data_IF_792250313603
#
_entry.id   IF_792250313603
#
_cell.length_a   1.000
_cell.length_b   1.000
_cell.length_c   1.000
_cell.angle_alpha   90.00
_cell.angle_beta   90.00
_cell.angle_gamma   90.00
#
_symmetry.space_group_name_H-M   'P 1'
#
loop_
_entity.id
_entity.type
_entity.pdbx_description
1 polymer ?
#
# COMPACT_ATOMS: atom_id res chain seq x y z
N UNK A 1 -1.49 -25.14 6.20
CA UNK A 1 -1.64 -23.91 5.78
C UNK A 1 0.13 -23.78 5.22
N UNK A 2 0.37 -23.89 4.08
CA UNK A 2 2.21 -23.74 4.08
C UNK A 2 2.91 -22.55 4.03
N UNK A 3 3.69 -22.45 4.82
CA UNK A 3 4.95 -21.37 4.95
C UNK A 3 5.19 -21.07 3.64
N UNK A 4 5.06 -20.60 3.37
CA UNK A 4 5.52 -19.56 2.08
C UNK A 4 7.25 -19.19 2.23
N UNK A 5 7.95 -19.83 3.17
CA UNK A 5 9.36 -19.09 3.31
C UNK A 5 9.84 -18.66 1.87
N UNK A 6 9.97 -17.69 1.87
CA UNK A 6 10.72 -16.96 0.84
C UNK A 6 11.86 -17.47 0.80
N UNK A 7 11.46 -18.28 -0.44
CA UNK A 7 12.98 -19.58 -1.27
C UNK A 7 13.59 -18.57 -1.49
N UNK A 8 14.97 -17.62 -1.38
CA UNK A 8 15.71 -16.98 -2.53
C UNK A 8 15.42 -17.48 -3.27
N UNK A 9 16.39 -16.71 -4.62
CA UNK A 9 16.15 -16.70 -6.10
C UNK A 9 17.69 -18.61 -6.05
N UNK A 10 17.42 -19.33 -6.49
CA UNK A 10 18.41 -20.47 -7.03
C UNK A 10 19.92 -19.46 -7.54
N UNK A 11 21.29 -20.21 -6.53
CA UNK A 11 22.24 -19.43 -7.05
C UNK A 11 23.29 -20.37 -7.35
N UNK A 12 23.78 -20.90 -8.77
CA UNK A 12 25.28 -21.25 -8.76
C UNK A 12 24.62 -23.11 -9.19
N UNK A 13 25.16 -24.10 -8.33
CA UNK A 13 25.04 -25.48 -8.63
C UNK A 13 23.07 -25.35 -8.03
N UNK A 14 22.68 -24.84 -7.30
CA UNK A 14 21.52 -24.63 -7.24
C UNK A 14 19.91 -24.50 -8.13
N UNK A 15 21.07 -24.59 -9.34
CA UNK A 15 20.20 -24.19 -10.80
C UNK A 15 20.47 -25.55 -11.45
N UNK A 16 19.71 -26.49 -11.69
CA UNK A 16 19.61 -28.22 -12.34
C UNK A 16 19.19 -27.90 -13.43
N UNK A 17 18.74 -27.03 -13.93
CA UNK A 17 18.28 -27.45 -15.47
C UNK A 17 19.40 -27.45 -16.67
N UNK A 18 18.97 -27.97 -17.60
CA UNK A 18 20.28 -28.12 -18.44
C UNK A 18 20.39 -26.90 -19.28
N UNK A 19 19.52 -26.32 -19.76
CA UNK A 19 19.91 -24.86 -20.42
C UNK A 19 18.83 -23.88 -19.65
N UNK A 20 19.63 -22.58 -20.27
CA UNK A 20 19.49 -21.34 -19.36
C UNK A 20 19.88 -19.90 -20.62
N UNK A 21 18.36 -19.01 -20.61
CA UNK A 21 18.81 -18.06 -21.13
C UNK A 21 19.80 -17.29 -20.03
N UNK A 22 21.14 -16.85 -20.71
CA UNK A 22 21.95 -16.04 -19.90
C UNK A 22 22.37 -14.56 -20.57
N UNK A 23 22.17 -13.76 -19.59
CA UNK A 23 22.54 -12.51 -19.70
C UNK A 23 23.44 -12.63 -18.82
N UNK A 24 24.98 -11.79 -19.30
CA UNK A 24 25.82 -11.54 -19.09
C UNK A 24 26.20 -10.28 -17.57
N UNK A 25 27.05 -10.07 -16.82
CA UNK A 25 27.36 -8.78 -15.80
C UNK A 25 27.17 -7.59 -16.67
N UNK A 26 27.53 -7.45 -18.36
CA UNK A 26 27.22 -6.03 -18.92
C UNK A 26 25.89 -5.91 -18.91
N UNK A 27 25.17 -6.81 -19.19
CA UNK A 27 23.54 -6.89 -19.29
C UNK A 27 23.42 -7.19 -21.10
N UNK A 28 24.17 -8.14 -21.80
CA UNK A 28 24.17 -8.61 -22.85
C UNK A 28 23.34 -9.79 -22.98
N UNK A 29 22.49 -9.98 -23.42
CA UNK A 29 21.69 -11.26 -24.19
C UNK A 29 22.63 -12.24 -24.66
N UNK A 30 23.34 -13.49 -24.28
CA UNK A 30 24.09 -14.56 -24.76
C UNK A 30 23.38 -15.50 -25.34
N UNK A 31 21.81 -15.45 -25.00
CA UNK A 31 20.88 -16.67 -25.64
C UNK A 31 20.52 -17.65 -24.85
N UNK A 32 20.61 -19.29 -25.39
CA UNK A 32 20.42 -19.99 -24.54
C UNK A 32 21.47 -21.00 -24.74
N UNK A 33 22.07 -21.14 -23.71
CA UNK A 33 23.36 -21.93 -23.55
C UNK A 33 23.03 -23.11 -22.81
N UNK A 34 23.99 -24.17 -22.14
CA UNK A 34 23.93 -25.33 -21.16
C UNK A 34 24.34 -24.45 -20.10
N UNK A 35 23.71 -24.84 -19.35
CA UNK A 35 24.39 -24.43 -17.65
C UNK A 35 25.47 -24.07 -16.95
N UNK A 36 25.96 -25.36 -17.91
CA UNK A 36 27.75 -25.85 -17.17
C UNK A 36 28.74 -25.08 -17.63
N UNK A 37 28.36 -24.45 -18.91
CA UNK A 37 29.11 -22.76 -19.97
C UNK A 37 28.76 -21.58 -18.54
N UNK A 38 27.17 -21.26 -18.80
CA UNK A 38 26.90 -20.37 -17.77
C UNK A 38 27.85 -20.03 -16.22
N UNK A 39 27.61 -21.53 -15.91
CA UNK A 39 28.78 -21.65 -14.63
C UNK A 39 30.19 -21.53 -14.58
N UNK A 40 30.65 -21.92 -16.00
CA UNK A 40 31.82 -21.42 -16.15
C UNK A 40 32.69 -19.96 -16.26
N UNK A 41 31.50 -19.43 -17.22
CA UNK A 41 31.46 -17.75 -17.70
C UNK A 41 31.37 -16.96 -16.21
N UNK A 42 30.37 -17.68 -15.37
CA UNK A 42 30.50 -16.66 -14.30
C UNK A 42 31.29 -17.03 -12.96
N UNK A 43 32.19 -18.51 -13.11
CA UNK A 43 33.24 -18.11 -12.43
C UNK A 43 34.57 -17.90 -13.05
N UNK A 44 34.51 -17.40 -14.42
CA UNK A 44 35.70 -16.67 -14.55
C UNK A 44 36.08 -15.08 -14.34
N UNK A 45 34.49 -14.56 -13.94
CA UNK A 45 34.86 -13.43 -13.74
C UNK A 45 34.32 -13.20 -12.15
N UNK A 46 34.23 -14.31 -11.29
CA UNK A 46 34.33 -14.23 -9.97
C UNK A 46 32.86 -13.54 -9.57
N UNK A 47 32.05 -14.07 -10.24
CA UNK A 47 30.90 -13.26 -10.54
C UNK A 47 29.81 -14.82 -9.70
N UNK A 48 28.57 -14.39 -9.61
CA UNK A 48 27.57 -15.72 -9.07
C UNK A 48 26.44 -16.08 -10.60
N UNK A 49 26.16 -17.22 -10.84
CA UNK A 49 24.97 -17.27 -11.50
C UNK A 49 24.09 -17.20 -10.70
N UNK A 50 22.60 -16.38 -10.84
CA UNK A 50 21.48 -16.57 -10.52
C UNK A 50 20.42 -16.37 -11.29
N UNK A 51 19.71 -17.11 -10.81
CA UNK A 51 18.13 -17.72 -11.68
C UNK A 51 16.88 -16.56 -11.40
N UNK A 52 16.95 -15.45 -12.27
CA UNK A 52 16.47 -14.44 -11.93
C UNK A 52 14.46 -14.66 -12.50
N UNK A 53 14.42 -15.32 -13.24
CA UNK A 53 13.07 -15.34 -13.69
C UNK A 53 12.75 -17.42 -13.98
N UNK A 54 12.75 -17.93 -13.24
CA UNK A 54 12.26 -19.79 -13.23
C UNK A 54 11.26 -20.23 -13.57
N UNK A 55 10.23 -19.17 -14.21
CA UNK A 55 9.18 -19.66 -14.63
C UNK A 55 9.10 -19.61 -16.34
N UNK A 56 9.94 -19.10 -16.95
CA UNK A 56 10.77 -18.73 -18.55
C UNK A 56 10.81 -20.20 -18.66
N UNK A 57 10.78 -20.30 -19.86
CA UNK A 57 11.44 -21.68 -20.66
C UNK A 57 12.28 -21.70 -21.81
N UNK A 58 13.56 -21.51 -21.85
CA UNK A 58 14.09 -21.84 -20.85
C UNK A 58 14.51 -20.61 -19.65
N UNK A 59 15.02 -21.38 -18.26
CA UNK A 59 15.01 -20.08 -17.37
C UNK A 59 16.07 -18.92 -17.55
N UNK A 60 15.93 -17.52 -17.40
CA UNK A 60 16.40 -16.81 -17.25
C UNK A 60 17.40 -16.71 -16.22
N UNK A 61 18.63 -16.81 -16.95
CA UNK A 61 19.90 -16.86 -15.43
C UNK A 61 20.95 -15.75 -15.65
N UNK A 62 21.43 -14.45 -14.47
CA UNK A 62 22.19 -13.05 -15.11
C UNK A 62 23.07 -13.28 -14.20
N UNK A 63 24.45 -13.38 -14.65
CA UNK A 63 25.47 -13.43 -14.10
C UNK A 63 25.51 -11.92 -13.27
N UNK A 64 26.22 -11.79 -11.91
CA UNK A 64 25.90 -10.92 -10.87
C UNK A 64 26.58 -11.09 -9.55
N UNK A 65 26.74 -9.70 -8.90
CA UNK A 65 27.09 -10.49 -7.82
C UNK A 65 25.99 -10.56 -6.64
N UNK A 66 25.04 -11.81 -6.02
CA UNK A 66 24.43 -11.93 -5.49
C UNK A 66 24.24 -11.35 -4.46
N UNK A 67 25.34 -11.12 -3.74
CA UNK A 67 25.29 -10.41 -2.44
C UNK A 67 24.88 -8.66 -2.51
N UNK A 68 25.08 -7.89 -3.50
CA UNK A 68 25.04 -6.69 -3.60
C UNK A 68 23.33 -6.79 -4.49
N UNK A 69 22.79 -7.76 -5.52
CA UNK A 69 21.99 -7.51 -6.02
C UNK A 69 20.71 -7.85 -5.44
N UNK A 70 20.69 -8.97 -3.77
CA UNK A 70 19.96 -8.73 -2.70
C UNK A 70 19.48 -7.43 -2.09
N UNK A 71 21.12 -7.15 -1.52
CA UNK A 71 20.95 -5.95 -0.70
C UNK A 71 20.10 -4.70 -1.43
N UNK A 72 20.28 -4.49 -2.60
CA UNK A 72 19.27 -3.90 -3.61
C UNK A 72 18.03 -3.96 -3.72
N UNK A 73 17.69 -5.05 -3.92
CA UNK A 73 15.92 -5.48 -4.00
C UNK A 73 15.62 -5.35 -2.57
N UNK A 74 15.91 -5.85 -1.91
CA UNK A 74 15.51 -5.59 -0.22
C UNK A 74 15.42 -4.05 0.00
N UNK A 75 16.62 -2.91 -0.59
CA UNK A 75 16.35 -1.52 -0.37
C UNK A 75 15.05 -1.53 -0.81
N UNK A 76 15.21 -1.88 -2.69
CA UNK A 76 13.91 -1.29 -3.07
C UNK A 76 12.82 -1.41 -2.60
N UNK A 77 12.28 -2.91 -1.58
CA UNK A 77 11.32 -3.18 -1.32
C UNK A 77 11.18 -2.33 0.18
N UNK A 78 12.13 -1.62 0.81
CA UNK A 78 11.92 -0.96 2.40
C UNK A 78 11.32 0.33 1.80
N UNK A 79 12.02 1.15 0.48
CA UNK A 79 11.82 2.37 0.18
C UNK A 79 10.59 2.32 -0.34
N UNK A 80 9.72 1.49 -1.43
CA UNK A 80 8.54 1.17 -1.94
C UNK A 80 7.95 0.96 -0.69
N UNK A 81 8.32 0.34 0.24
CA UNK A 81 7.14 0.79 1.56
C UNK A 81 6.72 1.41 2.29
N UNK A 82 7.84 2.64 2.33
CA UNK A 82 8.15 4.00 3.07
C UNK A 82 7.36 4.83 2.55
N UNK A 83 7.12 4.55 0.65
CA UNK A 83 7.08 5.29 0.15
C UNK A 83 5.17 5.06 -0.50
N UNK A 84 5.06 4.04 0.31
CA UNK A 84 3.29 3.48 0.10
C UNK A 84 2.45 3.83 0.88
N UNK A 85 1.51 5.38 0.46
CA UNK A 85 0.87 6.23 1.04
C UNK A 85 -0.43 5.04 1.96
N UNK A 86 0.17 4.80 2.71
CA UNK A 86 -1.03 3.96 3.65
C UNK A 86 -2.23 4.81 4.01
N UNK A 87 -3.53 4.88 3.10
CA UNK A 87 -4.61 5.44 3.51
C UNK A 87 -4.97 4.92 5.44
N UNK A 88 -5.07 6.31 6.20
CA UNK A 88 -5.29 5.80 7.43
C UNK A 88 -6.72 6.21 7.66
N UNK A 89 -7.68 5.70 8.42
CA UNK A 89 -8.89 6.10 8.73
C UNK A 89 -8.65 7.02 10.23
N UNK A 90 -9.19 7.77 10.46
CA UNK A 90 -9.48 8.90 10.86
C UNK A 90 -10.83 8.92 11.54
N UNK A 91 -11.24 9.16 13.03
CA UNK A 91 -12.38 9.33 13.33
C UNK A 91 -12.44 10.49 14.44
N UNK A 92 -13.35 11.64 13.90
CA UNK A 92 -14.10 12.10 14.54
C UNK A 92 -15.32 12.36 14.84
N UNK A 93 -15.07 12.89 16.47
CA UNK A 93 -16.45 12.18 17.05
C UNK A 93 -16.90 13.61 17.57
N UNK A 94 -18.03 13.84 17.48
CA UNK A 94 -19.04 14.95 17.54
C UNK A 94 -20.70 14.56 18.95
N UNK A 95 -21.24 15.68 19.26
CA UNK A 95 -22.52 15.84 19.95
C UNK A 95 -23.73 16.48 18.96
N UNK A 96 -24.64 15.66 18.99
CA UNK A 96 -25.81 16.09 18.11
C UNK A 96 -26.04 17.74 18.77
N UNK A 97 -25.68 18.50 19.85
CA UNK A 97 -26.05 19.51 20.31
C UNK A 97 -24.32 20.63 20.24
N UNK A 98 -23.48 20.06 19.37
CA UNK A 98 -22.92 20.85 19.25
C UNK A 98 -22.45 22.59 19.20
N UNK A 99 -21.77 23.35 19.29
CA UNK A 99 -21.63 24.99 19.37
C UNK A 99 -20.70 25.10 18.18
N UNK A 100 -21.13 26.18 17.70
CA UNK A 100 -20.66 26.19 15.89
C UNK A 100 -19.10 26.43 16.35
N UNK A 101 -18.31 27.08 17.52
CA UNK A 101 -17.33 27.31 17.20
C UNK A 101 -16.89 25.77 17.34
N UNK A 102 -16.84 25.11 17.94
CA UNK A 102 -16.33 23.77 17.93
C UNK A 102 -16.68 22.67 17.48
N UNK A 103 -17.61 23.12 16.28
CA UNK A 103 -18.29 22.53 14.66
C UNK A 103 -17.78 22.86 13.68
N UNK A 104 -17.32 24.49 14.26
CA UNK A 104 -16.06 25.12 12.86
C UNK A 104 -14.34 24.14 13.25
N UNK A 105 -14.05 23.90 14.16
CA UNK A 105 -13.37 23.75 14.91
C UNK A 105 -12.73 22.46 14.24
N UNK A 106 -13.48 21.37 14.27
CA UNK A 106 -13.71 20.03 14.00
C UNK A 106 -14.28 19.73 12.17
N UNK A 107 -14.65 20.50 11.93
CA UNK A 107 -15.12 20.76 10.35
C UNK A 107 -13.45 20.71 9.81
N UNK A 108 -12.53 21.84 10.28
CA UNK A 108 -11.26 21.92 10.25
C UNK A 108 -10.10 20.90 10.19
N UNK A 109 -10.64 20.49 11.11
CA UNK A 109 -9.57 18.86 11.25
C UNK A 109 -10.08 17.93 10.16
N UNK A 110 -11.42 17.67 9.74
CA UNK A 110 -11.98 16.86 8.90
C UNK A 110 -10.74 17.03 7.35
N UNK A 111 -11.48 18.52 7.12
CA UNK A 111 -10.62 19.11 6.26
C UNK A 111 -8.94 18.80 5.66
N UNK A 112 -8.43 18.98 7.03
CA UNK A 112 -6.97 18.71 7.56
C UNK A 112 -6.63 17.45 6.90
N UNK A 113 -6.89 16.37 7.43
CA UNK A 113 -7.06 15.23 7.69
C UNK A 113 -7.10 14.45 5.97
N UNK A 114 -8.56 15.24 5.30
CA UNK A 114 -8.78 14.80 3.99
C UNK A 114 -7.30 15.19 2.98
N UNK A 115 -6.86 16.75 3.09
CA UNK A 115 -5.96 17.21 2.33
C UNK A 115 -4.74 16.15 2.84
N UNK A 116 -4.31 15.92 3.62
CA UNK A 116 -3.38 14.57 3.69
C UNK A 116 -3.62 13.31 3.55
N UNK A 117 -4.86 13.17 2.75
CA UNK A 117 -5.03 12.00 2.01
C UNK A 117 -5.49 10.92 3.04
N UNK A 118 -5.52 11.00 3.77
CA UNK A 118 -6.75 10.20 4.79
C UNK A 118 -7.96 9.97 4.61
N UNK A 119 -8.83 9.14 5.18
CA UNK A 119 -10.19 8.72 5.23
C UNK A 119 -10.52 9.30 6.72
N UNK A 120 -11.35 9.97 6.73
CA UNK A 120 -12.20 10.54 7.74
C UNK A 120 -13.71 9.83 8.01
N UNK A 121 -13.89 9.32 9.63
CA UNK A 121 -15.11 8.75 9.91
C UNK A 121 -15.67 9.80 10.88
N UNK A 122 -16.52 10.50 10.24
CA UNK A 122 -17.44 11.16 11.45
C UNK A 122 -18.64 10.74 12.23
N UNK A 123 -18.40 10.97 13.00
CA UNK A 123 -19.20 10.09 14.37
C UNK A 123 -20.02 11.21 15.04
N UNK A 124 -21.44 11.01 15.13
CA UNK A 124 -21.91 11.60 16.66
C UNK A 124 -22.66 10.76 17.24
N UNK A 125 -22.49 11.15 18.66
CA UNK A 125 -22.45 9.90 19.75
C UNK A 125 -24.03 10.60 20.57
N UNK A 126 -25.39 9.59 20.49
CA UNK A 126 -25.99 10.18 21.29
C UNK A 126 -26.63 9.43 22.21
N UNK A 127 -26.99 10.46 23.40
CA UNK A 127 -26.94 10.00 24.88
C UNK A 127 -28.28 9.94 25.08
N UNK A 128 -28.90 9.12 26.32
CA UNK A 128 -30.06 9.03 26.35
C UNK A 128 -31.06 9.25 25.74
N UNK A 129 -31.81 10.26 26.13
CA UNK A 129 -32.82 10.84 25.46
C UNK A 129 -32.54 11.45 23.91
N UNK A 130 -31.00 11.57 23.74
CA UNK A 130 -31.16 12.47 22.55
C UNK A 130 -31.06 11.29 21.10
N UNK A 131 -31.13 10.22 21.31
CA UNK A 131 -32.12 8.93 20.38
C UNK A 131 -33.02 9.45 20.12
N UNK A 132 -34.14 10.06 20.56
CA UNK A 132 -35.05 10.51 19.81
C UNK A 132 -35.08 11.14 19.02
N UNK A 133 -33.75 11.81 18.77
CA UNK A 133 -33.51 13.44 17.86
C UNK A 133 -32.81 13.15 16.76
N UNK A 134 -32.73 11.93 16.14
CA UNK A 134 -31.43 11.40 15.50
C UNK A 134 -31.44 12.17 14.57
N UNK A 135 -32.69 13.42 13.82
CA UNK A 135 -32.40 14.33 12.96
C UNK A 135 -31.92 15.32 13.42
N UNK A 136 -31.17 15.83 14.89
CA UNK A 136 -30.26 16.67 15.01
C UNK A 136 -28.71 16.69 14.72
N UNK A 137 -28.78 14.89 14.85
CA UNK A 137 -27.62 14.47 14.26
C UNK A 137 -26.86 14.52 12.90
N UNK A 138 -27.79 14.47 11.93
CA UNK A 138 -27.91 14.38 10.80
C UNK A 138 -28.09 15.90 10.39
N UNK A 139 -28.33 16.84 10.53
CA UNK A 139 -28.19 18.45 10.65
C UNK A 139 -26.84 18.63 10.96
N UNK A 140 -25.73 17.95 11.79
CA UNK A 140 -24.75 18.54 12.09
C UNK A 140 -23.66 17.97 11.41
N UNK A 141 -23.54 16.65 10.89
CA UNK A 141 -23.46 15.86 9.33
C UNK A 141 -23.45 16.73 8.64
N UNK A 142 -24.18 17.44 7.95
CA UNK A 142 -24.64 17.79 6.38
C UNK A 142 -24.09 19.31 6.92
N UNK A 143 -24.26 19.91 8.15
CA UNK A 143 -23.40 21.32 8.08
C UNK A 143 -21.92 21.16 7.88
N UNK A 144 -21.28 19.84 8.39
CA UNK A 144 -19.89 19.62 8.56
C UNK A 144 -19.67 19.51 6.61
N UNK A 145 -20.71 18.36 5.72
CA UNK A 145 -20.24 18.44 4.69
C UNK A 145 -20.45 19.61 3.77
N UNK A 146 -21.38 20.83 4.18
CA UNK A 146 -21.46 21.80 3.71
C UNK A 146 -20.12 22.93 3.65
N UNK A 147 -19.34 22.92 5.16
CA UNK A 147 -17.81 23.23 5.52
C UNK A 147 -17.05 23.32 4.00
N UNK A 148 -16.82 21.80 4.29
CA UNK A 148 -15.86 20.97 3.51
C UNK A 148 -15.94 21.30 1.98
N UNK A 149 -16.96 21.64 1.20
CA UNK A 149 -17.07 22.06 0.37
C UNK A 149 -17.50 20.96 -0.57
N UNK A 150 -16.87 20.70 -2.16
CA UNK A 150 -16.03 19.53 -2.82
C UNK A 150 -14.59 18.94 -3.14
N UNK A 151 -14.25 19.04 -1.99
CA UNK A 151 -13.16 18.33 -1.77
C UNK A 151 -13.11 16.90 -1.03
N UNK A 152 -14.47 16.50 -1.16
CA UNK A 152 -14.63 14.99 -0.69
C UNK A 152 -15.09 14.23 -1.27
N UNK A 153 -15.16 12.77 -0.89
CA UNK A 153 -15.57 11.78 -1.79
C UNK A 153 -16.53 10.89 -0.87
N UNK A 154 -18.26 10.78 -0.55
CA UNK A 154 -18.67 10.47 0.61
C UNK A 154 -18.50 9.03 0.32
N UNK A 155 -17.70 7.92 0.84
CA UNK A 155 -18.16 6.29 0.59
C UNK A 155 -19.22 6.06 1.31
N UNK A 156 -19.56 5.98 2.38
CA UNK A 156 -20.44 5.59 3.43
C UNK A 156 -21.39 7.45 3.87
N UNK A 157 -22.66 7.06 3.31
CA UNK A 157 -23.67 7.78 3.69
C UNK A 157 -24.30 7.83 5.10
N UNK A 158 -24.58 9.28 6.15
CA UNK A 158 -25.11 9.10 7.23
C UNK A 158 -26.02 7.53 7.62
N UNK A 159 -25.44 7.17 8.76
CA UNK A 159 -26.38 6.07 8.90
C UNK A 159 -26.38 5.63 10.63
N UNK A 160 -27.39 4.94 10.87
CA UNK A 160 -27.66 4.74 12.90
C UNK A 160 -26.44 3.81 13.05
N UNK A 161 -25.93 3.34 13.82
CA UNK A 161 -25.61 2.19 14.25
C UNK A 161 -25.57 2.04 15.89
N UNK A 162 -26.31 1.82 16.45
CA UNK A 162 -27.01 1.56 17.66
C UNK A 162 -27.15 3.10 18.21
N UNK A 163 -26.32 3.55 18.80
CA UNK A 163 -26.21 4.96 19.63
C UNK A 163 -25.18 5.90 18.75
N UNK A 164 -24.59 5.16 17.90
CA UNK A 164 -23.82 6.30 16.79
C UNK A 164 -24.38 6.66 15.66
N UNK A 165 -24.35 8.16 15.10
CA UNK A 165 -24.70 7.66 13.53
C UNK A 165 -23.34 8.02 12.87
N UNK A 166 -22.67 7.69 12.02
CA UNK A 166 -21.76 7.85 11.60
C UNK A 166 -21.60 8.27 9.87
N UNK A 167 -20.63 9.09 9.51
CA UNK A 167 -20.68 8.73 7.93
C UNK A 167 -18.94 8.67 7.40
N UNK A 168 -18.82 8.12 6.66
CA UNK A 168 -17.04 8.06 6.27
C UNK A 168 -16.99 8.76 4.94
N UNK A 169 -15.58 9.64 4.70
CA UNK A 169 -15.06 10.69 3.81
C UNK A 169 -13.90 10.19 3.83
N UNK A 170 -13.57 10.08 2.10
CA UNK A 170 -12.20 9.93 1.61
C UNK A 170 -11.71 11.28 0.68
N UNK A 171 -10.55 11.17 0.52
CA UNK A 171 -9.96 12.59 -0.08
C UNK A 171 -10.51 12.29 -1.03
N UNK A 172 -10.43 13.32 -2.35
CA UNK A 172 -10.49 13.94 -3.80
C UNK A 172 -9.35 13.11 -4.44
N UNK A 173 -9.25 12.39 -5.15
CA UNK A 173 -7.71 12.01 -5.94
C UNK A 173 -8.01 13.40 -6.46
N UNK A 174 -6.41 13.87 -6.68
CA UNK A 174 -6.05 14.74 -7.60
C UNK A 174 -5.73 14.50 -8.61
N UNK A 175 -6.53 14.40 -9.72
CA UNK A 175 -5.94 14.08 -11.04
C UNK A 175 -4.74 14.53 -11.45
#
# INVERSE_FOLDING_TARGET
MADNKEKGLRVNEQIRVREVRLIDDEGEQKGIVPTTEALKMAKERELDLVEVAPTANPPVCKILDYGKYRFEQEKKLRDSKKNQKTLKLKEIRMQPKIGAGDLDFKSKHVQEFLAEGNKVKVTIRFRGRELAHTELGLGVLNEVLKRLGDEYVMEKQPAMEGRFMSMTLSPKSKK
#
